data_IF_191030820181
#
_entry.id   IF_191030820181
#
_cell.length_a   1.000
_cell.length_b   1.000
_cell.length_c   1.000
_cell.angle_alpha   90.00
_cell.angle_beta   90.00
_cell.angle_gamma   90.00
#
_symmetry.space_group_name_H-M   'P 1'
#
loop_
_entity.id
_entity.type
_entity.pdbx_description
1 polymer ?
#
# COMPACT_ATOMS: atom_id res chain seq x y z
N UNK A 1 -22.39 -7.36 26.43
CA UNK A 1 -21.88 -6.62 24.76
C UNK A 1 -20.42 -7.03 25.25
N UNK A 2 -19.60 -8.32 24.25
CA UNK A 2 -18.44 -8.44 24.63
C UNK A 2 -17.51 -7.47 24.14
N UNK A 3 -16.14 -7.56 24.45
CA UNK A 3 -15.41 -6.59 24.30
C UNK A 3 -15.30 -6.21 22.32
N UNK A 4 -15.25 -7.10 21.83
CA UNK A 4 -15.19 -7.61 20.38
C UNK A 4 -16.59 -6.57 19.74
N UNK A 5 -17.67 -6.47 20.26
CA UNK A 5 -19.07 -5.88 19.72
C UNK A 5 -18.90 -4.29 20.25
N UNK A 6 -17.98 -3.92 20.96
CA UNK A 6 -18.40 -2.82 21.54
C UNK A 6 -16.76 -1.69 20.84
N UNK A 7 -15.94 -2.20 20.35
CA UNK A 7 -15.00 -2.10 19.11
C UNK A 7 -15.27 -1.86 17.92
N UNK A 8 -16.69 -3.05 17.29
CA UNK A 8 -17.16 -3.22 16.28
C UNK A 8 -18.46 -2.29 15.74
N UNK A 9 -19.22 -2.01 17.51
CA UNK A 9 -20.30 -1.42 16.96
C UNK A 9 -19.79 0.19 16.09
N UNK A 10 -18.97 0.92 16.32
CA UNK A 10 -19.14 2.30 15.58
C UNK A 10 -19.05 1.57 14.12
N UNK A 11 -18.06 0.63 13.50
CA UNK A 11 -18.08 0.17 12.55
C UNK A 11 -19.51 -0.33 11.71
N UNK A 12 -20.31 -1.15 12.77
CA UNK A 12 -21.97 -1.58 12.41
C UNK A 12 -22.53 -0.28 12.08
N UNK A 13 -22.51 0.69 12.81
CA UNK A 13 -23.42 1.63 12.68
C UNK A 13 -23.09 2.34 10.99
N UNK A 14 -21.85 2.40 11.34
CA UNK A 14 -21.18 3.24 9.95
C UNK A 14 -21.57 2.14 8.45
N UNK A 15 -21.62 0.64 8.56
CA UNK A 15 -21.91 -0.07 8.09
C UNK A 15 -23.93 -0.08 7.38
N UNK A 16 -24.43 -0.25 8.54
CA UNK A 16 -25.76 -0.03 8.66
C UNK A 16 -26.18 1.27 7.36
N UNK A 17 -25.33 2.75 8.34
CA UNK A 17 -26.05 3.24 7.56
C UNK A 17 -25.56 3.95 5.85
N UNK A 18 -24.55 3.24 5.60
CA UNK A 18 -24.66 3.22 4.21
C UNK A 18 -25.09 2.07 3.30
N UNK A 19 -25.55 1.01 4.13
CA UNK A 19 -26.61 0.01 3.73
C UNK A 19 -28.23 0.49 3.35
N UNK A 20 -28.18 1.39 4.07
CA UNK A 20 -29.79 1.97 4.32
C UNK A 20 -29.41 2.97 3.27
N UNK A 21 -28.89 4.16 3.17
CA UNK A 21 -28.57 4.90 2.19
C UNK A 21 -28.19 4.67 1.03
N UNK A 22 -27.73 3.73 0.10
CA UNK A 22 -27.40 2.93 -0.97
C UNK A 22 -29.26 2.38 -1.17
N UNK A 23 -29.53 1.84 0.05
CA UNK A 23 -31.35 1.41 -0.34
C UNK A 23 -31.77 2.58 -0.44
N UNK A 24 -32.35 3.19 -0.09
CA UNK A 24 -32.93 5.03 -0.06
C UNK A 24 -32.74 5.20 -1.78
N UNK A 25 -31.23 5.38 -2.07
CA UNK A 25 -30.74 5.96 -2.85
C UNK A 25 -31.38 5.25 -4.46
N UNK A 26 -31.38 3.45 -4.31
CA UNK A 26 -31.68 2.86 -5.17
C UNK A 26 -33.35 2.68 -5.40
N UNK A 27 -33.92 3.30 -4.32
CA UNK A 27 -35.64 3.43 -3.76
C UNK A 27 -36.00 4.34 -4.92
N UNK A 28 -35.48 5.51 -4.63
CA UNK A 28 -35.15 7.22 -5.31
C UNK A 28 -35.74 6.95 -6.48
N UNK A 29 -34.20 5.94 -7.05
CA UNK A 29 -33.81 5.61 -8.86
C UNK A 29 -35.28 4.60 -9.40
N UNK A 30 -36.15 4.30 -8.45
CA UNK A 30 -37.22 3.58 -8.84
C UNK A 30 -37.61 1.94 -8.80
N UNK A 31 -36.83 1.47 -7.65
CA UNK A 31 -37.19 0.74 -6.77
C UNK A 31 -38.18 0.05 -6.06
N UNK A 32 -38.44 -1.12 -5.56
CA UNK A 32 -39.21 -1.34 -4.45
C UNK A 32 -38.37 -0.88 -2.92
N UNK A 33 -39.10 -0.06 -2.18
CA UNK A 33 -39.14 0.32 -1.19
C UNK A 33 -39.10 -0.97 -0.06
N UNK A 34 -39.59 -2.09 -0.44
CA UNK A 34 -39.44 -3.06 0.38
C UNK A 34 -38.36 -4.35 0.19
N UNK A 35 -38.85 -5.50 0.83
CA UNK A 35 -38.01 -6.32 0.59
C UNK A 35 -37.98 -6.74 -0.84
N UNK A 36 -36.45 -7.13 -1.50
CA UNK A 36 -36.12 -7.50 -2.56
C UNK A 36 -34.96 -7.08 -3.19
N UNK A 37 -34.80 -6.58 -4.28
CA UNK A 37 -33.25 -6.49 -5.08
C UNK A 37 -32.41 -5.01 -4.58
N UNK A 38 -33.32 -4.38 -4.24
CA UNK A 38 -33.06 -2.62 -3.32
C UNK A 38 -31.88 -3.15 -2.15
N UNK A 39 -32.49 -4.14 -1.32
CA UNK A 39 -31.29 -4.40 -0.33
C UNK A 39 -30.18 -5.53 -0.59
N UNK A 40 -30.42 -6.80 -1.83
CA UNK A 40 -29.46 -7.39 -2.48
C UNK A 40 -28.39 -6.13 -3.07
N UNK A 41 -28.41 -5.16 -3.63
CA UNK A 41 -28.07 -4.40 -4.79
C UNK A 41 -27.26 -3.08 -3.34
N UNK A 42 -27.72 -3.36 -2.02
CA UNK A 42 -27.48 -2.11 -1.33
C UNK A 42 -25.75 -2.72 -0.45
N UNK A 43 -25.84 -4.14 -0.42
CA UNK A 43 -24.77 -5.08 0.21
C UNK A 43 -23.79 -4.58 -1.51
N UNK A 44 -23.84 -4.62 -2.37
CA UNK A 44 -22.72 -4.60 -3.50
C UNK A 44 -22.49 -2.92 -3.50
N UNK A 45 -23.58 -2.05 -3.44
CA UNK A 45 -23.26 -0.83 -2.61
C UNK A 45 -22.15 -0.24 -1.67
N UNK A 46 -22.78 -0.96 -0.82
CA UNK A 46 -21.55 -0.89 0.21
C UNK A 46 -20.07 -1.60 -0.04
N UNK A 47 -20.23 -2.15 -0.55
CA UNK A 47 -18.80 -2.38 -0.92
C UNK A 47 -18.41 -1.91 -1.71
N UNK A 48 -18.61 -1.04 -3.07
CA UNK A 48 -18.34 0.01 -3.95
C UNK A 48 -17.92 1.09 -3.31
N UNK A 49 -18.82 1.73 -2.15
CA UNK A 49 -18.64 2.94 -1.46
C UNK A 49 -17.39 2.62 -0.56
N UNK A 50 -17.00 1.34 -0.20
CA UNK A 50 -16.11 1.30 1.10
C UNK A 50 -14.62 1.41 0.05
N UNK A 51 -14.55 0.84 -0.90
CA UNK A 51 -13.77 0.32 -2.16
C UNK A 51 -13.21 1.55 -2.67
N UNK A 52 -14.36 2.45 -3.04
CA UNK A 52 -14.01 4.46 -3.35
C UNK A 52 -13.06 4.96 -1.99
N UNK A 53 -13.40 4.84 -0.77
CA UNK A 53 -13.01 5.07 0.53
C UNK A 53 -11.28 4.58 0.50
N UNK A 54 -11.14 3.77 1.00
CA UNK A 54 -10.32 3.11 0.62
C UNK A 54 -8.73 2.94 -0.68
N UNK A 55 -9.52 4.21 -1.74
CA UNK A 55 -8.61 3.71 -3.06
C UNK A 55 -7.31 4.70 -3.03
N UNK A 56 -7.16 6.03 -2.10
CA UNK A 56 -6.14 6.62 -1.43
C UNK A 56 -5.02 5.50 -0.73
N UNK A 57 -5.83 5.01 0.32
CA UNK A 57 -4.54 4.18 0.85
C UNK A 57 -4.23 3.15 0.29
N UNK A 58 -5.14 2.57 -1.22
CA UNK A 58 -4.79 1.44 -1.78
C UNK A 58 -3.26 1.90 -2.90
N UNK A 59 -3.58 3.00 -3.15
CA UNK A 59 -2.44 3.72 -3.82
C UNK A 59 -1.33 3.78 -3.13
N UNK A 60 -1.16 4.07 -1.53
CA UNK A 60 -0.14 4.24 -0.52
C UNK A 60 0.66 2.39 -0.65
N UNK A 61 -0.64 1.68 -0.22
CA UNK A 61 -0.41 0.50 -0.17
C UNK A 61 0.63 -0.26 -1.65
N UNK A 62 0.29 0.02 -2.71
CA UNK A 62 0.77 -0.51 -3.75
C UNK A 62 2.15 0.02 -3.59
N UNK A 63 2.46 1.39 -3.74
CA UNK A 63 3.75 1.91 -3.93
C UNK A 63 4.38 1.09 -2.73
N UNK A 64 3.93 1.21 -1.50
CA UNK A 64 4.67 0.15 -0.63
C UNK A 64 5.05 -1.31 -1.14
N UNK A 65 4.01 -2.10 -1.86
CA UNK A 65 4.46 -2.87 -2.02
C UNK A 65 5.12 -3.31 -3.60
N UNK A 66 5.63 -2.19 -3.97
CA UNK A 66 6.64 -2.36 -5.11
C UNK A 66 8.03 -2.01 -4.79
N UNK A 67 7.74 -1.65 -3.43
CA UNK A 67 9.64 -0.88 -2.71
C UNK A 67 9.65 -2.50 -2.79
N UNK A 68 9.35 -3.54 -1.87
CA UNK A 68 9.31 -4.66 -1.99
C UNK A 68 9.69 -5.76 -2.72
N UNK A 69 9.26 -5.41 -4.08
CA UNK A 69 9.63 -5.91 -5.29
C UNK A 69 11.61 -5.23 -5.69
N UNK A 70 11.72 -4.38 -5.38
CA UNK A 70 13.16 -3.93 -6.25
C UNK A 70 13.60 -4.45 -4.90
N UNK A 71 13.57 -4.87 -3.70
CA UNK A 71 14.36 -5.91 -2.63
C UNK A 71 14.66 -6.86 -3.42
N UNK A 72 13.77 -7.58 -3.59
CA UNK A 72 13.86 -8.92 -4.18
C UNK A 72 15.20 -9.57 -4.63
N UNK A 73 15.95 -9.07 -5.77
CA UNK A 73 17.14 -9.47 -6.46
C UNK A 73 17.98 -9.67 -5.30
N UNK A 74 18.27 -8.41 -4.18
CA UNK A 74 19.41 -8.46 -3.14
C UNK A 74 18.54 -9.55 -2.18
N UNK A 75 17.74 -9.71 -1.89
CA UNK A 75 16.82 -10.89 -1.04
C UNK A 75 17.65 -12.05 -1.74
N UNK A 76 17.34 -12.21 -2.91
CA UNK A 76 18.09 -13.26 -3.30
C UNK A 76 19.46 -13.79 -3.19
N UNK A 77 20.33 -12.61 -3.20
CA UNK A 77 21.61 -12.45 -2.89
C UNK A 77 22.07 -13.28 -1.74
N UNK A 78 21.22 -12.29 -0.89
CA UNK A 78 21.32 -12.56 1.15
C UNK A 78 21.35 -14.01 1.28
N UNK A 79 19.96 -14.17 0.57
CA UNK A 79 19.43 -16.04 0.59
C UNK A 79 20.93 -17.15 0.25
N UNK A 80 21.45 -16.76 -0.83
CA UNK A 80 22.59 -17.79 -1.59
C UNK A 80 23.28 -17.91 -0.84
N UNK A 81 23.90 -16.62 -0.10
CA UNK A 81 24.99 -15.85 1.23
C UNK A 81 24.87 -16.87 2.15
N UNK A 82 23.42 -17.27 2.43
CA UNK A 82 23.74 -18.69 3.59
C UNK A 82 22.60 -19.91 3.84
N UNK A 83 22.68 -20.01 1.81
CA UNK A 83 22.08 -21.06 1.86
C UNK A 83 22.53 -22.97 2.16
N UNK A 84 24.28 -22.46 2.91
CA UNK A 84 24.57 -23.56 3.52
C UNK A 84 24.83 -23.59 4.81
N UNK A 85 24.36 -22.30 5.35
CA UNK A 85 24.40 -21.88 6.62
C UNK A 85 23.16 -22.85 7.56
N UNK A 86 23.82 -23.93 8.49
CA UNK A 86 22.32 -24.33 9.17
C UNK A 86 22.80 -24.10 10.84
N UNK A 87 23.78 -23.42 10.91
CA UNK A 87 23.85 -22.49 12.51
C UNK A 87 22.84 -21.79 13.10
N UNK A 88 22.63 -21.43 15.03
CA UNK A 88 21.26 -20.40 14.78
C UNK A 88 22.22 -19.15 14.59
N UNK A 89 23.69 -18.98 14.93
CA UNK A 89 24.08 -17.74 14.86
C UNK A 89 23.65 -16.72 13.06
N UNK A 90 23.89 -17.95 12.35
CA UNK A 90 23.80 -17.47 10.97
C UNK A 90 22.78 -17.74 10.47
N UNK A 91 21.54 -18.07 11.24
CA UNK A 91 19.93 -17.77 11.19
C UNK A 91 19.78 -16.60 11.20
N UNK A 92 20.29 -16.04 13.13
CA UNK A 92 20.53 -14.81 13.83
C UNK A 92 20.88 -13.73 12.86
N UNK A 93 21.79 -13.74 11.97
CA UNK A 93 22.37 -12.70 11.72
C UNK A 93 21.72 -12.88 10.19
N UNK A 94 21.19 -13.72 9.35
CA UNK A 94 20.60 -13.65 8.06
C UNK A 94 19.41 -13.24 8.32
N UNK A 95 18.72 -13.12 9.23
CA UNK A 95 17.49 -12.52 9.84
C UNK A 95 17.48 -10.64 9.89
N UNK A 96 18.84 -10.47 10.84
CA UNK A 96 19.29 -8.98 11.22
C UNK A 96 19.96 -8.51 9.64
N UNK A 97 20.65 -9.22 8.76
CA UNK A 97 20.93 -8.38 7.60
C UNK A 97 19.56 -8.46 6.59
N UNK A 98 18.68 -9.38 6.55
CA UNK A 98 17.29 -9.08 6.15
C UNK A 98 16.69 -8.05 6.36
N UNK A 99 16.44 -7.43 7.77
CA UNK A 99 16.08 -6.49 8.10
C UNK A 99 16.38 -4.78 7.68
N UNK A 100 18.06 -5.11 7.74
CA UNK A 100 18.71 -4.15 7.62
C UNK A 100 18.99 -3.71 5.90
N UNK A 101 18.77 -4.84 5.15
CA UNK A 101 18.39 -4.58 3.43
C UNK A 101 16.91 -3.81 3.45
N UNK A 102 16.39 -4.49 4.01
CA UNK A 102 14.39 -3.94 4.22
C UNK A 102 14.85 -2.15 4.46
N UNK A 103 15.51 -1.73 5.82
CA UNK A 103 15.44 -0.42 6.29
C UNK A 103 16.45 0.04 5.29
N UNK A 104 17.57 -0.58 4.49
CA UNK A 104 18.46 0.80 3.66
C UNK A 104 17.51 0.76 2.31
N UNK A 105 16.64 -0.10 1.84
CA UNK A 105 16.17 0.70 0.47
C UNK A 105 14.45 0.89 1.18
N UNK A 106 14.28 1.14 2.53
CA UNK A 106 13.04 2.26 2.78
C UNK A 106 11.47 0.89 2.36
N UNK A 107 11.97 -0.39 2.20
CA UNK A 107 10.86 -1.21 1.68
C UNK A 107 10.34 -1.78 3.59
N UNK A 108 8.82 -2.33 4.01
CA UNK A 108 8.62 -3.04 5.21
C UNK A 108 7.90 -3.92 5.07
N UNK A 109 8.18 -4.78 5.31
CA UNK A 109 7.46 -6.63 5.24
C UNK A 109 5.80 -6.26 5.91
N UNK A 110 5.57 -5.29 6.80
CA UNK A 110 4.42 -5.30 7.34
C UNK A 110 3.34 -4.49 6.43
N UNK A 111 3.86 -3.67 4.98
CA UNK A 111 2.99 -3.46 4.20
C UNK A 111 2.15 -4.10 3.22
N UNK A 112 2.63 -5.43 3.22
CA UNK A 112 2.15 -6.68 2.49
C UNK A 112 0.95 -6.93 3.11
N UNK A 113 0.88 -6.95 4.67
CA UNK A 113 -0.61 -7.76 5.27
C UNK A 113 -1.03 -5.90 5.56
N UNK A 114 -1.02 -5.33 5.39
CA UNK A 114 -2.14 -3.74 5.45
C UNK A 114 -3.30 -3.75 4.98
N UNK A 115 -3.63 -4.81 3.41
CA UNK A 115 -4.96 -4.84 3.42
C UNK A 115 -5.59 -5.44 4.07
N UNK A 116 -4.92 -6.53 4.27
CA UNK A 116 -5.78 -7.98 5.38
C UNK A 116 -6.61 -7.44 6.81
N UNK A 117 -5.18 -6.46 7.43
CA UNK A 117 -5.84 -5.12 8.57
C UNK A 117 -6.66 -4.81 8.43
N UNK A 118 -6.78 -4.31 7.22
CA UNK A 118 -7.91 -2.78 7.09
C UNK A 118 -9.38 -3.58 6.89
N UNK A 119 -9.40 -4.87 6.03
CA UNK A 119 -10.22 -5.52 5.94
C UNK A 119 -11.15 -6.07 6.81
N UNK A 120 -10.37 -6.55 7.70
CA UNK A 120 -10.80 -7.45 8.39
C UNK A 120 -12.24 -6.86 9.41
N UNK A 121 -12.26 -5.69 10.10
CA UNK A 121 -12.75 -4.77 10.87
C UNK A 121 -14.15 -4.97 10.25
N UNK A 122 -14.26 -4.60 8.78
CA UNK A 122 -15.37 -4.19 8.21
C UNK A 122 -16.34 -5.84 7.77
N UNK A 123 -15.21 -6.45 7.35
CA UNK A 123 -15.83 -7.90 6.84
C UNK A 123 -16.37 -8.51 8.22
N UNK A 124 -15.92 -8.44 9.44
CA UNK A 124 -16.86 -8.78 10.84
C UNK A 124 -18.20 -7.40 11.20
N UNK A 125 -17.63 -6.63 10.72
CA UNK A 125 -19.18 -5.58 11.25
C UNK A 125 -20.23 -5.78 10.25
N UNK A 126 -20.01 -6.31 8.78
CA UNK A 126 -20.82 -6.72 8.12
C UNK A 126 -21.67 -7.83 8.62
N UNK A 127 -20.39 -8.98 8.53
CA UNK A 127 -21.46 -10.29 9.07
C UNK A 127 -22.08 -10.30 9.98
N UNK A 128 -21.90 -9.34 11.26
CA UNK A 128 -22.34 -8.89 12.44
C UNK A 128 -23.77 -8.74 11.81
N UNK A 129 -23.60 -7.64 10.96
CA UNK A 129 -25.26 -6.53 11.15
C UNK A 129 -25.89 -7.57 10.48
N UNK A 130 -25.38 -8.72 8.90
CA UNK A 130 -26.44 -9.32 8.25
C UNK A 130 -26.98 -10.81 9.31
N UNK A 131 -25.92 -10.93 10.25
CA UNK A 131 -26.39 -12.13 11.46
C UNK A 131 -27.46 -11.45 12.23
N UNK A 132 -27.44 -10.26 12.31
CA UNK A 132 -27.90 -9.45 13.49
C UNK A 132 -29.84 -9.53 12.62
N UNK A 133 -29.76 -9.24 11.69
CA UNK A 133 -31.22 -9.18 10.64
C UNK A 133 -32.70 -9.91 11.40
N UNK A 134 -32.46 -11.23 11.30
CA UNK A 134 -33.23 -11.62 11.94
C UNK A 134 -33.88 -11.71 13.63
N UNK A 135 -32.78 -11.27 14.51
CA UNK A 135 -32.67 -10.82 15.91
C UNK A 135 -33.55 -9.06 16.23
N UNK A 136 -32.86 -8.31 14.84
CA UNK A 136 -33.22 -7.34 15.10
C UNK A 136 -35.06 -7.10 14.76
N UNK A 137 -35.27 -7.87 13.48
CA UNK A 137 -36.51 -8.09 13.05
C UNK A 137 -37.66 -8.38 14.13
N UNK A 138 -37.37 -9.52 14.17
CA UNK A 138 -38.36 -10.06 15.63
C UNK A 138 -37.54 -9.19 17.30
N UNK A 139 -37.55 -8.07 17.21
CA UNK A 139 -37.70 -7.37 18.35
C UNK A 139 -36.44 -8.06 19.33
N UNK A 140 -35.57 -9.08 18.73
CA UNK A 140 -34.59 -9.64 20.00
C UNK A 140 -33.27 -9.46 19.99
N UNK A 141 -32.61 -8.68 19.35
CA UNK A 141 -31.91 -7.82 19.32
C UNK A 141 -31.02 -7.82 20.54
N UNK A 142 -29.90 -7.84 20.98
CA UNK A 142 -29.37 -8.05 22.41
C UNK A 142 -28.78 -6.03 22.79
N UNK A 143 -28.86 -5.20 21.96
CA UNK A 143 -27.79 -4.43 21.87
C UNK A 143 -28.62 -3.67 21.70
N UNK A 144 -30.16 -3.27 21.60
CA UNK A 144 -30.93 -2.42 21.47
C UNK A 144 -31.92 -2.42 20.46
N UNK A 145 -32.84 -1.75 20.29
CA UNK A 145 -33.96 -1.18 19.01
C UNK A 145 -33.34 -1.73 17.35
N UNK A 146 -32.43 -1.16 17.41
CA UNK A 146 -31.68 -0.85 16.09
C UNK A 146 -29.79 -0.67 15.89
N UNK A 147 -29.50 -1.09 14.81
CA UNK A 147 -28.33 -0.84 14.58
C UNK A 147 -28.12 0.33 14.16
N UNK A 148 -27.77 1.60 14.15
CA UNK A 148 -27.85 2.58 13.88
C UNK A 148 -29.33 3.32 12.94
N UNK A 149 -29.56 3.42 11.53
CA UNK A 149 -30.67 3.38 10.86
C UNK A 149 -31.25 2.47 10.70
N UNK A 150 -30.43 1.44 11.05
CA UNK A 150 -31.34 0.19 10.52
C UNK A 150 -32.16 -0.22 11.77
N UNK A 151 -33.62 0.10 11.53
CA UNK A 151 -34.45 -0.38 12.65
C UNK A 151 -35.12 -1.77 12.06
N UNK A 152 -35.85 -2.33 13.24
CA UNK A 152 -36.97 -3.78 13.24
C UNK A 152 -37.61 -3.40 11.89
N UNK A 153 -38.10 -2.75 11.15
CA UNK A 153 -38.74 -3.01 10.09
C UNK A 153 -37.77 -3.13 8.79
N UNK A 154 -36.69 -1.91 8.51
CA UNK A 154 -36.14 -2.28 7.36
C UNK A 154 -35.36 -3.44 7.56
N UNK A 155 -35.17 -4.30 8.68
CA UNK A 155 -34.29 -5.40 9.48
C UNK A 155 -35.25 -6.66 8.97
N UNK A 156 -36.44 -6.38 9.29
CA UNK A 156 -37.21 -7.57 8.35
C UNK A 156 -37.23 -7.37 6.96
N UNK A 157 -37.41 -5.96 6.19
CA UNK A 157 -37.70 -5.74 4.48
C UNK A 157 -36.43 -6.71 4.49
N UNK A 158 -34.85 -6.46 4.86
CA UNK A 158 -34.00 -6.75 4.24
C UNK A 158 -33.51 -8.70 4.57
N UNK A 159 -33.73 -8.77 5.88
CA UNK A 159 -33.76 -10.28 5.79
C UNK A 159 -35.02 -10.98 4.90
N UNK A 160 -36.40 -11.00 4.71
CA UNK A 160 -36.97 -11.19 3.54
C UNK A 160 -36.14 -11.30 2.06
N UNK A 161 -35.68 -10.25 1.52
CA UNK A 161 -35.07 -10.18 0.51
C UNK A 161 -34.10 -11.22 0.04
N UNK A 162 -34.70 -11.74 -1.53
CA UNK A 162 -33.94 -12.94 -1.62
C UNK A 162 -33.28 -12.83 -2.92
N UNK A 163 -31.82 -13.09 -3.18
CA UNK A 163 -30.96 -13.52 -4.31
C UNK A 163 -31.72 -14.87 -5.11
N UNK A 164 -32.49 -14.46 -6.50
CA UNK A 164 -33.04 -15.54 -7.27
C UNK A 164 -33.45 -16.56 -6.59
N UNK A 165 -34.41 -15.90 -6.11
CA UNK A 165 -35.32 -16.77 -5.20
C UNK A 165 -35.04 -17.43 -3.56
N UNK A 166 -33.51 -17.14 -3.12
CA UNK A 166 -32.91 -17.54 -2.14
C UNK A 166 -32.84 -16.28 -1.19
N UNK A 167 -33.59 -16.60 0.41
CA UNK A 167 -32.99 -15.15 1.24
C UNK A 167 -31.69 -14.63 1.87
N UNK A 168 -31.49 -13.99 1.55
CA UNK A 168 -30.04 -13.11 2.02
C UNK A 168 -29.00 -13.24 3.60
N UNK A 169 -30.60 -13.51 4.05
CA UNK A 169 -29.81 -14.23 5.57
C UNK A 169 -29.80 -15.87 5.82
N UNK A 170 -30.24 -16.60 4.65
CA UNK A 170 -30.08 -18.15 5.08
C UNK A 170 -28.55 -18.55 4.78
N UNK A 171 -28.32 -19.36 5.22
CA UNK A 171 -26.92 -20.41 4.89
C UNK A 171 -26.88 -21.84 4.39
N UNK A 172 -26.38 -22.43 3.84
CA UNK A 172 -26.25 -23.80 2.99
C UNK A 172 -26.32 -24.84 3.60
N UNK A 173 -26.25 -24.95 5.61
CA UNK A 173 -26.49 -25.47 6.20
C UNK A 173 -27.31 -25.52 6.85
N UNK A 174 -28.44 -24.51 6.95
CA UNK A 174 -29.56 -24.57 8.04
C UNK A 174 -30.38 -24.13 6.90
N UNK A 175 -30.68 -24.44 5.45
CA UNK A 175 -31.70 -24.16 4.70
C UNK A 175 -31.70 -25.77 3.90
N UNK A 176 -32.79 -25.96 4.11
CA UNK A 176 -33.29 -27.62 3.42
C UNK A 176 -33.62 -27.08 2.18
N UNK A 177 -33.76 -25.85 1.37
CA UNK A 177 -34.85 -25.44 -0.11
C UNK A 177 -33.61 -25.52 -0.94
N UNK A 178 -34.15 -26.06 -2.20
CA UNK A 178 -33.17 -26.19 -2.96
C UNK A 178 -32.35 -24.96 -4.07
N UNK A 179 -33.22 -24.52 -3.73
CA UNK A 179 -32.74 -22.77 -4.53
C UNK A 179 -31.78 -22.37 -3.76
N UNK A 180 -31.90 -21.97 -2.18
CA UNK A 180 -30.59 -21.38 -1.38
C UNK A 180 -29.64 -22.51 -2.13
N UNK A 181 -29.43 -23.61 -1.61
CA UNK A 181 -28.28 -24.38 -1.74
C UNK A 181 -27.98 -24.51 -2.74
N UNK A 182 -28.43 -24.44 -4.15
CA UNK A 182 -28.20 -24.25 -5.48
C UNK A 182 -27.25 -22.17 -5.36
N UNK A 183 -28.01 -21.36 -5.20
CA UNK A 183 -27.54 -19.99 -4.94
C UNK A 183 -26.39 -19.91 -4.53
N UNK A 184 -26.01 -20.89 -2.93
CA UNK A 184 -24.70 -20.19 -2.38
C UNK A 184 -23.73 -21.26 -3.19
N UNK A 185 -24.25 -22.38 -3.52
CA UNK A 185 -23.19 -22.85 -4.50
C UNK A 185 -22.78 -22.14 -5.47
N UNK A 186 -23.29 -21.75 -6.38
CA UNK A 186 -22.99 -20.72 -7.28
C UNK A 186 -22.05 -19.56 -7.27
N UNK A 187 -22.21 -19.04 -6.00
CA UNK A 187 -21.64 -17.89 -5.02
C UNK A 187 -20.44 -18.26 -4.36
N UNK A 188 -20.05 -19.47 -4.07
CA UNK A 188 -18.93 -19.89 -3.42
C UNK A 188 -18.15 -20.41 -4.95
N UNK A 189 -18.40 -20.87 -5.40
CA UNK A 189 -18.12 -21.05 -7.09
C UNK A 189 -17.32 -19.73 -7.99
N UNK A 190 -17.83 -19.22 -7.51
CA UNK A 190 -18.03 -17.47 -8.13
C UNK A 190 -16.40 -16.71 -7.40
N UNK A 191 -16.71 -17.00 -6.14
CA UNK A 191 -16.06 -16.24 -4.76
C UNK A 191 -14.45 -17.17 -5.33
N UNK A 192 -14.61 -18.35 -5.26
CA UNK A 192 -13.28 -19.18 -5.27
C UNK A 192 -12.74 -18.89 -6.81
N UNK A 193 -13.25 -19.17 -7.84
CA UNK A 193 -12.80 -18.88 -9.02
C UNK A 193 -12.16 -17.31 -9.25
N UNK A 194 -12.80 -16.33 -8.74
CA UNK A 194 -12.84 -15.39 -8.70
C UNK A 194 -10.84 -14.54 -7.95
N UNK A 195 -10.98 -15.31 -7.30
CA UNK A 195 -10.00 -15.40 -6.15
C UNK A 195 -8.75 -16.18 -6.70
N UNK A 196 -9.05 -17.25 -6.92
CA UNK A 196 -7.96 -18.47 -7.78
C UNK A 196 -7.51 -17.08 -8.99
N UNK A 197 -8.22 -16.81 -9.74
CA UNK A 197 -7.75 -15.99 -10.81
C UNK A 197 -7.01 -14.63 -10.41
N UNK A 198 -7.35 -13.90 -9.17
CA UNK A 198 -6.73 -13.24 -8.94
C UNK A 198 -4.96 -13.02 -8.29
N UNK A 199 -5.21 -14.87 -7.59
CA UNK A 199 -3.97 -14.34 -7.41
C UNK A 199 -3.09 -15.25 -8.65
N UNK A 200 -3.59 -16.09 -9.70
CA UNK A 200 -2.79 -16.40 -10.16
C UNK A 200 -2.44 -15.64 -11.67
N UNK A 201 -3.24 -14.44 -11.55
CA UNK A 201 -2.63 -13.08 -12.22
C UNK A 201 -1.37 -12.02 -11.43
N UNK A 202 -1.86 -12.12 -10.48
CA UNK A 202 -0.70 -11.52 -9.62
C UNK A 202 1.20 -12.27 -9.48
N UNK A 203 0.65 -13.72 -9.22
CA UNK A 203 2.15 -14.56 -8.97
C UNK A 203 2.59 -14.70 -10.79
N UNK A 204 1.80 -15.12 -11.77
CA UNK A 204 2.41 -15.97 -12.94
C UNK A 204 3.02 -14.41 -13.91
N UNK A 205 1.76 -13.37 -14.18
CA UNK A 205 1.84 -12.57 -14.95
C UNK A 205 2.85 -11.29 -14.16
N UNK A 206 2.95 -10.60 -12.97
CA UNK A 206 3.02 -9.42 -12.31
C UNK A 206 4.50 -10.15 -11.51
N UNK A 207 4.97 -11.20 -11.52
CA UNK A 207 6.46 -11.58 -11.04
C UNK A 207 7.71 -11.96 -12.33
N UNK A 208 8.65 -11.33 -11.76
CA UNK A 208 9.66 -11.88 -12.96
C UNK A 208 10.10 -13.17 -12.72
N UNK A 209 10.39 -14.22 -13.49
CA UNK A 209 10.77 -15.59 -13.38
C UNK A 209 11.71 -15.60 -12.57
N UNK A 210 12.97 -15.30 -12.56
CA UNK A 210 13.99 -15.05 -11.20
C UNK A 210 13.24 -15.34 -9.76
N UNK A 211 12.22 -14.89 -9.79
CA UNK A 211 11.67 -14.67 -8.51
C UNK A 211 10.85 -15.85 -8.04
N UNK A 212 9.98 -16.91 -8.93
CA UNK A 212 9.44 -18.16 -8.39
C UNK A 212 10.03 -18.83 -7.84
N UNK A 213 11.61 -18.72 -7.48
CA UNK A 213 12.14 -19.89 -7.13
C UNK A 213 12.50 -19.52 -5.45
N UNK A 214 11.82 -18.59 -5.15
CA UNK A 214 12.14 -17.93 -3.38
C UNK A 214 11.13 -18.58 -2.70
N UNK A 215 11.17 -19.12 -1.42
CA UNK A 215 10.69 -19.32 -0.66
C UNK A 215 9.36 -18.51 -0.19
N UNK A 216 9.13 -16.89 -0.70
CA UNK A 216 7.98 -16.39 -0.84
C UNK A 216 7.27 -16.50 -1.92
N UNK A 217 7.78 -16.77 -2.86
CA UNK A 217 6.91 -17.18 -4.19
C UNK A 217 6.49 -18.68 -3.97
N UNK A 218 6.63 -19.35 -3.21
CA UNK A 218 6.17 -20.78 -2.91
C UNK A 218 5.23 -20.83 -2.12
N UNK A 219 5.09 -19.92 -0.99
CA UNK A 219 4.08 -19.67 0.39
C UNK A 219 3.18 -19.16 -0.66
N UNK A 220 3.27 -17.87 -1.81
CA UNK A 220 2.35 -17.41 -2.18
C UNK A 220 1.73 -18.40 -3.42
N UNK A 221 2.21 -19.38 -4.41
CA UNK A 221 1.68 -20.62 -4.93
C UNK A 221 1.12 -21.52 -4.32
N UNK A 222 1.42 -21.85 -3.03
CA UNK A 222 0.62 -22.59 -1.89
C UNK A 222 -0.87 -21.81 -1.95
N UNK A 223 -0.85 -20.72 -1.47
CA UNK A 223 -2.03 -19.75 -0.90
C UNK A 223 -3.03 -19.66 -1.75
N UNK A 224 -2.64 -19.85 -3.10
CA UNK A 224 -3.24 -19.51 -4.42
C UNK A 224 -4.10 -21.04 -4.65
N UNK A 225 -3.51 -22.13 -4.25
CA UNK A 225 -4.80 -23.58 -4.39
C UNK A 225 -5.20 -23.81 -2.82
N UNK A 226 -4.54 -23.33 -1.92
CA UNK A 226 -5.09 -23.98 -0.81
C UNK A 226 -6.61 -22.82 -0.76
N UNK A 227 -6.11 -21.55 -0.46
CA UNK A 227 -7.31 -20.67 -0.54
C UNK A 227 -8.44 -20.60 -1.01
N UNK A 228 -8.91 -21.29 -2.46
CA UNK A 228 -10.25 -21.41 -2.76
C UNK A 228 -10.85 -22.50 -2.49
N UNK A 229 -9.91 -23.74 -2.02
CA UNK A 229 -10.17 -24.70 -1.19
C UNK A 229 -11.10 -24.79 -0.01
N UNK A 230 -10.08 -23.49 1.26
CA UNK A 230 -10.77 -23.24 1.90
C UNK A 230 -12.06 -22.67 2.00
N UNK A 231 -12.37 -21.73 1.11
CA UNK A 231 -13.31 -20.86 0.62
C UNK A 231 -14.58 -21.95 -0.19
N UNK A 232 -14.73 -23.31 -0.60
CA UNK A 232 -14.84 -24.18 -1.04
C UNK A 232 -15.85 -24.94 0.34
N UNK A 233 -15.12 -25.46 0.92
CA UNK A 233 -15.49 -25.69 2.22
C UNK A 233 -16.07 -24.95 3.34
N UNK A 234 -15.59 -24.33 3.39
CA UNK A 234 -15.85 -22.65 4.57
C UNK A 234 -16.79 -22.48 4.24
N UNK A 235 -17.80 -21.95 2.96
CA UNK A 235 -18.62 -20.67 2.25
C UNK A 235 -19.66 -21.43 2.56
N UNK A 236 -19.93 -22.74 2.91
CA UNK A 236 -21.35 -23.18 3.27
C UNK A 236 -22.10 -22.57 4.42
N UNK A 237 -20.87 -22.38 5.24
CA UNK A 237 -21.16 -21.61 7.07
C UNK A 237 -21.53 -20.08 6.87
N UNK A 238 -21.47 -19.80 5.37
CA UNK A 238 -21.92 -18.26 5.46
C UNK A 238 -23.03 -18.06 4.86
N UNK A 239 -23.78 -16.92 5.46
CA UNK A 239 -24.89 -16.35 4.98
C UNK A 239 -24.81 -15.55 3.19
N UNK A 240 -25.62 -16.06 2.83
CA UNK A 240 -25.82 -15.60 1.02
C UNK A 240 -25.50 -14.22 0.81
N UNK A 241 -26.14 -12.94 1.70
CA UNK A 241 -25.36 -11.32 1.73
C UNK A 241 -23.92 -11.09 2.21
N UNK A 242 -23.29 -12.61 2.75
CA UNK A 242 -22.20 -12.18 3.13
C UNK A 242 -21.36 -12.68 1.64
N UNK A 243 -21.92 -14.31 1.36
CA UNK A 243 -21.10 -14.49 0.05
C UNK A 243 -21.34 -13.24 -1.50
N UNK A 244 -22.14 -12.90 -1.16
CA UNK A 244 -22.64 -11.66 -2.45
C UNK A 244 -21.64 -10.37 -1.94
N UNK A 245 -21.17 -10.12 -0.78
CA UNK A 245 -20.07 -9.29 -0.35
C UNK A 245 -18.77 -9.90 -1.11
N UNK A 246 -18.51 -10.84 -0.77
CA UNK A 246 -17.09 -11.58 -1.00
C UNK A 246 -17.16 -11.13 -2.46
N UNK A 247 -18.38 -12.09 -3.44
CA UNK A 247 -17.84 -12.08 -4.60
C UNK A 247 -17.86 -10.62 -5.38
N UNK A 248 -18.23 -9.78 -4.57
CA UNK A 248 -18.69 -8.20 -5.31
C UNK A 248 -16.68 -7.64 -4.97
N UNK A 249 -16.61 -8.28 -3.99
CA UNK A 249 -15.24 -7.57 -3.21
C UNK A 249 -13.90 -8.63 -4.27
N UNK A 250 -14.49 -9.70 -4.71
CA UNK A 250 -13.41 -10.26 -5.16
C UNK A 250 -13.14 -9.83 -6.88
N UNK A 251 -14.66 -9.55 -7.28
CA UNK A 251 -14.56 -8.50 -8.40
C UNK A 251 -14.19 -7.53 -8.51
N UNK A 252 -14.22 -6.80 -7.37
CA UNK A 252 -13.48 -5.38 -7.38
C UNK A 252 -11.64 -5.51 -7.27
N UNK A 253 -11.22 -6.50 -6.41
CA UNK A 253 -9.45 -6.36 -6.50
C UNK A 253 -9.26 -7.17 -7.87
N UNK A 254 -9.86 -7.99 -8.34
CA UNK A 254 -9.75 -8.78 -9.88
C UNK A 254 -9.18 -7.27 -10.90
N UNK A 255 -11.09 -6.26 -10.84
CA UNK A 255 -10.57 -5.38 -11.52
C UNK A 255 -9.51 -4.47 -11.34
N UNK A 256 -9.36 -4.04 -10.11
CA UNK A 256 -8.12 -2.94 -9.24
C UNK A 256 -6.84 -3.95 -9.81
N UNK A 257 -6.80 -5.30 -9.35
CA UNK A 257 -5.34 -5.32 -9.72
C UNK A 257 -4.90 -5.87 -11.55
N UNK A 258 -5.81 -6.29 -12.09
CA UNK A 258 -5.77 -6.35 -13.60
C UNK A 258 -5.47 -4.48 -13.99
N UNK A 259 -6.27 -3.40 -13.32
CA UNK A 259 -5.96 -2.31 -13.48
C UNK A 259 -4.83 -1.86 -13.49
N UNK A 260 -4.07 -2.18 -11.87
CA UNK A 260 -2.87 -2.10 -11.48
C UNK A 260 -1.69 -2.54 -12.31
N UNK A 261 -1.88 -3.93 -12.13
CA UNK A 261 -0.62 -4.40 -13.35
C UNK A 261 -0.81 -3.75 -14.60
N UNK A 262 -1.78 -3.18 -15.38
CA UNK A 262 -1.42 -2.74 -16.24
C UNK A 262 -0.99 -1.33 -16.31
N UNK A 263 -1.31 -0.39 -15.43
CA UNK A 263 -0.59 0.57 -15.37
C UNK A 263 0.80 0.69 -14.51
N UNK A 264 0.90 0.22 -14.11
CA UNK A 264 2.43 -0.43 -13.15
C UNK A 264 2.77 -1.61 -12.65
N UNK A 265 3.13 -1.90 -13.79
CA UNK A 265 3.53 -3.82 -13.61
C UNK A 265 4.58 -3.54 -12.62
N UNK A 266 5.30 -5.09 -12.06
CA UNK A 266 6.05 -5.18 -11.26
C UNK A 266 7.27 -5.16 -12.40
N UNK A 267 8.60 -4.42 -11.82
CA UNK A 267 10.02 -4.37 -12.78
C UNK A 267 10.09 -5.91 -13.41
N UNK A 268 10.46 -6.05 -14.50
CA UNK A 268 11.25 -7.58 -15.09
C UNK A 268 10.21 -8.20 -15.43
N UNK A 269 8.41 -8.47 -14.99
CA UNK A 269 7.77 -8.85 -15.46
C UNK A 269 7.50 -8.88 -16.97
N UNK A 270 6.42 -9.75 -17.47
CA UNK A 270 6.16 -10.27 -18.67
C UNK A 270 5.08 -8.94 -18.88
N UNK A 271 4.08 -8.22 -17.68
CA UNK A 271 3.45 -7.61 -17.89
C UNK A 271 4.36 -5.27 -17.72
N UNK A 272 5.63 -6.13 -17.70
CA UNK A 272 6.36 -5.19 -17.87
C UNK A 272 6.73 -4.73 -19.14
N UNK A 273 6.85 -5.96 -19.88
CA UNK A 273 7.86 -5.98 -21.65
C UNK A 273 6.21 -5.85 -22.17
N UNK A 274 5.25 -6.12 -21.99
CA UNK A 274 3.86 -5.57 -22.87
C UNK A 274 3.49 -4.29 -22.65
N UNK A 275 3.49 -3.85 -21.32
CA UNK A 275 3.40 -2.22 -21.30
C UNK A 275 4.29 -1.25 -22.08
N UNK A 276 5.96 -1.43 -22.19
CA UNK A 276 7.18 -0.95 -22.77
C UNK A 276 6.72 -0.99 -24.17
N UNK A 277 6.17 -1.85 -24.76
CA UNK A 277 5.56 -2.19 -26.06
C UNK A 277 4.95 -1.49 -26.60
N UNK A 278 3.55 -1.63 -25.68
CA UNK A 278 2.18 -0.60 -26.07
C UNK A 278 2.75 0.73 -25.88
N UNK A 279 3.90 1.38 -24.69
CA UNK A 279 4.41 2.35 -24.70
C UNK A 279 5.02 2.58 -26.34
N UNK A 280 5.95 1.90 -26.20
CA UNK A 280 6.76 2.25 -28.13
C UNK A 280 6.10 2.55 -29.15
N UNK A 281 4.34 1.37 -29.21
CA UNK A 281 4.10 1.57 -30.16
C UNK A 281 3.25 2.89 -30.07
N UNK A 282 2.67 3.58 -28.77
CA UNK A 282 1.58 4.48 -28.81
C UNK A 282 2.66 5.78 -29.37
N UNK A 283 4.16 5.52 -28.75
CA UNK A 283 5.26 6.94 -29.21
C UNK A 283 5.24 6.68 -30.96
N UNK A 284 5.93 6.07 -31.23
CA UNK A 284 5.86 5.50 -32.92
C UNK A 284 4.84 6.40 -33.72
N UNK A 285 3.78 5.87 -32.95
CA UNK A 285 1.88 6.62 -33.79
C UNK A 285 2.40 7.86 -33.88
N UNK A 286 2.64 9.04 -32.65
CA UNK A 286 3.22 9.86 -32.27
C UNK A 286 3.97 10.96 -32.52
N UNK A 287 5.03 9.98 -33.38
CA UNK A 287 6.33 11.00 -33.81
C UNK A 287 7.17 11.09 -33.05
N UNK A 288 7.28 10.25 -31.82
CA UNK A 288 7.95 10.53 -30.29
C UNK A 288 9.04 9.51 -30.32
N UNK A 289 10.43 9.84 -30.09
CA UNK A 289 11.48 9.00 -30.03
C UNK A 289 11.78 7.56 -29.24
N UNK A 290 11.86 6.45 -28.93
CA UNK A 290 11.77 5.89 -27.73
C UNK A 290 12.22 5.86 -26.44
N UNK A 291 11.51 5.45 -25.46
CA UNK A 291 11.74 5.70 -23.87
C UNK A 291 13.23 5.35 -23.95
N UNK A 292 13.71 4.59 -24.18
CA UNK A 292 15.00 4.37 -23.85
C UNK A 292 16.17 5.51 -24.39
N UNK A 293 15.98 6.12 -25.42
CA UNK A 293 16.74 7.13 -26.11
C UNK A 293 16.61 8.29 -25.03
N UNK A 294 15.18 8.69 -24.44
CA UNK A 294 14.93 9.69 -24.07
C UNK A 294 15.34 9.79 -22.40
N UNK A 295 15.06 8.18 -21.86
CA UNK A 295 15.56 7.87 -20.68
C UNK A 295 17.06 8.17 -20.83
N UNK A 296 17.94 7.76 -21.65
CA UNK A 296 19.24 8.23 -21.76
C UNK A 296 19.47 9.79 -21.82
N UNK A 297 19.13 10.22 -22.83
CA UNK A 297 19.08 11.36 -22.87
C UNK A 297 18.60 12.07 -21.77
N UNK A 298 17.99 11.91 -20.35
CA UNK A 298 17.48 12.71 -19.37
C UNK A 298 18.55 12.32 -18.32
N UNK A 299 18.91 11.12 -17.95
CA UNK A 299 20.02 10.59 -17.51
C UNK A 299 21.40 11.34 -17.83
N UNK A 300 21.96 11.38 -19.22
CA UNK A 300 22.82 12.45 -19.54
C UNK A 300 22.85 13.69 -19.75
N UNK A 301 21.75 14.09 -19.88
CA UNK A 301 21.27 15.71 -19.25
C UNK A 301 21.99 15.91 -17.73
N UNK A 302 23.06 16.42 -17.44
CA UNK A 302 23.56 16.93 -16.32
C UNK A 302 22.36 17.39 -15.24
N UNK A 303 21.44 16.69 -14.40
CA UNK A 303 21.27 17.33 -13.61
C UNK A 303 21.06 18.83 -13.07
N UNK A 304 21.22 19.77 -13.98
CA UNK A 304 20.89 21.22 -13.52
C UNK A 304 21.79 21.63 -12.38
N UNK A 305 22.99 21.52 -12.50
CA UNK A 305 24.23 22.67 -11.36
C UNK A 305 23.43 23.36 -10.79
N UNK A 306 23.66 23.83 -9.47
CA UNK A 306 22.98 24.98 -8.59
C UNK A 306 22.53 26.29 -9.73
N UNK A 307 21.21 26.50 -9.23
CA UNK A 307 20.84 27.71 -9.53
C UNK A 307 21.71 29.47 -8.78
N UNK A 308 22.18 29.27 -10.21
CA UNK A 308 23.24 30.49 -9.99
C UNK A 308 22.56 31.95 -9.56
N UNK A 309 22.02 32.18 -8.41
CA UNK A 309 21.72 33.84 -8.07
C UNK A 309 22.11 34.80 -8.57
N UNK A 310 21.68 35.55 -9.42
CA UNK A 310 22.65 36.63 -10.11
C UNK A 310 22.47 37.48 -8.81
N UNK A 311 24.31 37.68 -8.58
CA UNK A 311 24.24 38.80 -7.37
C UNK A 311 24.22 39.84 -7.71
N UNK A 312 23.43 41.13 -7.67
CA UNK A 312 23.34 42.53 -8.01
C UNK A 312 24.57 42.99 -7.91
N UNK A 313 25.27 44.20 -8.72
CA UNK A 313 26.43 44.60 -9.10
C UNK A 313 26.97 45.55 -7.54
N UNK A 314 26.12 45.56 -6.55
CA UNK A 314 26.49 46.89 -5.53
C UNK A 314 27.42 45.79 -4.58
N UNK A 315 27.87 44.85 -4.36
CA UNK A 315 28.46 43.77 -3.91
C UNK A 315 29.89 43.71 -4.23
N UNK A 316 30.17 44.74 -5.50
CA UNK A 316 31.97 43.89 -5.71
C UNK A 316 32.57 45.64 -5.45
N UNK A 317 32.41 46.87 -4.90
CA UNK A 317 32.93 48.14 -4.82
C UNK A 317 33.42 48.36 -3.14
N UNK A 318 33.77 47.06 -2.10
CA UNK A 318 33.85 47.26 -0.86
C UNK A 318 34.76 46.37 -0.27
N UNK A 319 35.59 46.31 -1.01
CA UNK A 319 37.15 45.39 -0.75
C UNK A 319 38.35 46.24 -1.79
N UNK A 320 38.62 47.52 -1.48
CA UNK A 320 40.02 47.84 -1.79
C UNK A 320 39.99 49.33 -0.86
N UNK A 321 40.61 48.97 0.15
CA UNK A 321 42.46 49.73 0.14
C UNK A 321 43.22 49.07 1.56
N UNK A 322 44.23 48.18 1.18
CA UNK A 322 45.42 48.23 1.92
C UNK A 322 46.35 47.27 0.92
N UNK A 323 47.86 48.40 0.78
CA UNK A 323 48.38 48.46 -0.47
C UNK A 323 50.08 48.19 0.20
N UNK A 324 50.45 46.77 0.02
CA UNK A 324 52.08 46.75 0.54
C UNK A 324 52.57 46.85 -0.58
N UNK A 325 53.44 46.96 -0.83
CA UNK A 325 54.62 46.47 -2.22
C UNK A 325 55.42 46.15 -2.00
N UNK A 326 55.91 45.31 -2.73
CA UNK A 326 57.52 44.63 -2.83
C UNK A 326 57.91 43.37 -3.13
N UNK A 327 58.41 43.61 -3.91
CA UNK A 327 59.62 42.48 -4.86
C UNK A 327 58.90 41.15 -6.09
N UNK A 328 59.66 41.62 -7.28
CA UNK A 328 59.15 41.42 -8.57
C UNK A 328 60.04 39.73 -8.88
N UNK A 329 60.55 39.05 -10.12
CA UNK A 329 59.53 37.94 -10.92
C UNK A 329 60.58 37.17 -11.53
N UNK A 330 60.27 35.65 -11.21
CA UNK A 330 60.71 34.78 -12.24
C UNK A 330 59.95 33.83 -12.29
N UNK A 331 59.31 33.66 -13.55
CA UNK A 331 60.24 32.43 -14.97
C UNK A 331 60.08 31.31 -15.22
N UNK A 332 59.23 30.56 -15.90
CA UNK A 332 59.55 29.48 -16.95
C UNK A 332 58.53 27.74 -16.28
N UNK A 333 57.71 27.29 -16.30
CA UNK A 333 57.53 26.67 -18.23
C UNK A 333 57.08 25.19 -17.45
N UNK A 334 56.16 24.56 -18.27
CA UNK A 334 56.33 23.44 -17.97
C UNK A 334 57.60 22.46 -18.17
N UNK A 335 57.59 20.92 -17.66
CA UNK A 335 57.15 20.18 -18.09
C UNK A 335 57.84 18.70 -17.22
N UNK A 336 57.54 17.43 -17.63
CA UNK A 336 57.66 16.30 -17.36
C UNK A 336 57.28 15.66 -15.94
N UNK A 337 56.06 14.52 -16.10
CA UNK A 337 56.32 13.19 -15.29
C UNK A 337 57.04 12.72 -14.40
N UNK A 338 56.45 12.35 -13.45
CA UNK A 338 57.07 11.18 -12.82
C UNK A 338 56.15 10.55 -11.66
N UNK A 339 56.34 9.21 -11.66
CA UNK A 339 55.25 8.45 -11.14
C UNK A 339 55.82 7.98 -9.70
N UNK A 340 54.68 7.32 -8.91
CA UNK A 340 54.92 6.86 -7.41
C UNK A 340 55.58 7.06 -6.24
N UNK A 341 55.26 6.99 -4.71
CA UNK A 341 55.04 5.56 -4.70
C UNK A 341 53.47 5.71 -3.34
N UNK A 342 52.90 4.42 -3.35
CA UNK A 342 52.09 4.13 -2.02
C UNK A 342 53.22 4.33 -0.83
N UNK A 343 52.61 5.07 0.16
CA UNK A 343 53.35 4.68 1.48
C UNK A 343 52.09 4.61 2.59
N UNK A 344 52.18 4.17 3.32
CA UNK A 344 51.73 3.87 5.08
C UNK A 344 50.70 4.81 5.65
N UNK A 345 49.99 4.26 6.76
CA UNK A 345 49.16 5.14 7.44
C UNK A 345 49.75 5.68 8.86
N UNK A 346 49.22 7.01 8.54
CA UNK A 346 49.68 8.17 9.30
C UNK A 346 48.13 8.87 9.94
N UNK A 347 48.05 8.40 11.21
CA UNK A 347 46.42 8.69 11.43
C UNK A 347 46.35 10.43 11.51
N UNK A 348 46.41 11.25 10.76
CA UNK A 348 46.05 12.52 10.76
C UNK A 348 44.92 13.17 10.27
N UNK A 349 43.82 12.87 11.67
CA UNK A 349 42.43 13.34 11.04
C UNK A 349 41.94 14.40 10.28
N UNK A 350 41.60 14.64 8.90
CA UNK A 350 42.13 15.52 8.40
C UNK A 350 40.87 16.94 8.44
N UNK A 351 41.36 18.08 9.22
CA UNK A 351 40.98 19.17 9.67
C UNK A 351 40.51 20.02 7.86
N UNK A 352 39.59 20.70 8.22
CA UNK A 352 38.68 21.56 7.10
C UNK A 352 39.73 23.19 7.09
N UNK A 353 39.76 24.00 6.64
CA UNK A 353 40.20 25.45 6.44
C UNK A 353 39.33 26.21 7.84
N UNK A 354 38.64 25.23 8.59
CA UNK A 354 38.24 25.92 9.81
C UNK A 354 38.51 25.69 10.61
N UNK A 355 39.78 24.67 10.72
CA UNK A 355 39.85 23.66 11.79
C UNK A 355 39.28 22.67 12.39
N UNK A 356 38.72 22.26 12.13
CA UNK A 356 37.41 21.76 12.50
C UNK A 356 37.33 20.20 11.71
N UNK A 357 37.36 18.95 12.31
CA UNK A 357 37.08 17.70 11.79
C UNK A 357 35.80 17.33 11.12
N UNK A 358 35.74 16.24 10.19
CA UNK A 358 34.18 15.97 9.40
C UNK A 358 33.32 15.80 11.00
N UNK A 359 33.83 15.13 12.04
CA UNK A 359 32.84 14.82 12.27
C UNK A 359 32.41 15.79 13.47
N UNK A 360 33.26 16.93 13.69
CA UNK A 360 32.83 18.45 14.74
C UNK A 360 32.03 18.80 14.01
N UNK A 361 31.97 18.94 12.43
CA UNK A 361 31.01 19.70 11.75
C UNK A 361 29.82 19.45 11.38
N UNK A 362 30.08 18.14 11.67
CA UNK A 362 28.11 17.26 11.80
C UNK A 362 27.89 17.27 13.02
N UNK A 363 28.41 17.54 14.21
CA UNK A 363 28.37 17.51 15.46
C UNK A 363 27.56 19.05 15.88
N UNK A 364 28.72 20.37 15.49
CA UNK A 364 28.28 21.48 15.22
C UNK A 364 26.57 21.82 14.28
N UNK A 365 26.63 20.74 13.55
CA UNK A 365 24.97 21.42 12.54
C UNK A 365 23.93 20.56 13.27
N UNK A 366 24.24 19.54 13.96
CA UNK A 366 23.48 19.00 14.62
C UNK A 366 22.75 20.09 15.90
N UNK A 367 23.92 20.33 16.61
CA UNK A 367 23.30 21.44 17.76
C UNK A 367 22.78 22.53 17.92
N UNK A 368 23.11 23.14 16.25
CA UNK A 368 22.61 24.45 15.60
C UNK A 368 21.32 24.23 15.01
N UNK A 369 20.97 23.20 14.75
CA UNK A 369 19.60 22.30 14.28
C UNK A 369 18.74 22.29 15.65
N UNK A 370 19.39 21.85 16.56
CA UNK A 370 18.63 21.69 17.81
C UNK A 370 18.29 23.00 18.78
N UNK A 371 18.90 23.63 18.84
CA UNK A 371 18.92 25.24 19.36
C UNK A 371 17.61 25.71 18.29
N UNK A 372 17.56 25.79 17.25
CA UNK A 372 16.53 26.46 16.31
C UNK A 372 15.51 25.83 16.65
N UNK A 373 15.19 24.43 16.74
CA UNK A 373 13.72 23.87 17.55
C UNK A 373 13.52 23.68 18.48
N UNK A 374 14.39 24.13 19.57
CA UNK A 374 14.12 25.10 20.75
C UNK A 374 13.89 26.28 20.21
N UNK A 375 14.21 26.92 19.59
CA UNK A 375 13.82 28.32 19.76
C UNK A 375 12.29 28.17 19.29
N UNK A 376 12.31 27.40 18.02
CA UNK A 376 10.71 27.25 17.35
C UNK A 376 9.83 27.18 18.31
N UNK A 377 9.97 26.02 19.28
CA UNK A 377 8.88 25.50 20.24
C UNK A 377 9.12 26.78 21.08
N UNK A 378 9.92 27.65 21.48
CA UNK A 378 9.53 28.61 22.35
C UNK A 378 8.82 29.63 22.17
N UNK A 379 8.84 30.23 20.75
CA UNK A 379 7.98 31.01 20.17
C UNK A 379 6.67 30.56 19.79
N UNK A 380 6.58 29.28 19.49
CA UNK A 380 5.13 28.56 19.79
C UNK A 380 4.35 28.11 21.42
N UNK A 381 4.72 28.28 22.49
CA UNK A 381 3.94 28.60 23.78
C UNK A 381 2.89 29.56 23.60
N UNK A 382 1.86 29.30 23.26
CA UNK A 382 1.04 30.52 23.71
C UNK A 382 1.20 31.54 24.92
N UNK A 383 1.20 33.11 25.00
CA UNK A 383 1.14 33.71 25.57
C UNK A 383 -0.72 33.68 26.43
N UNK A 384 -0.78 32.59 27.13
CA UNK A 384 -1.61 32.65 28.31
C UNK A 384 -2.02 32.64 29.63
N UNK A 385 -1.53 34.02 30.05
CA UNK A 385 -1.27 33.99 31.60
C UNK A 385 -2.44 35.35 31.57
N UNK A 386 -2.93 34.69 32.78
CA UNK A 386 -3.51 35.87 33.78
C UNK A 386 -4.94 36.38 33.67
N UNK A 387 -6.29 35.99 34.71
CA UNK A 387 -7.18 36.68 35.72
C UNK A 387 -7.96 36.74 34.51
N UNK A 388 -9.47 36.50 35.21
CA UNK A 388 -9.86 36.62 36.78
C UNK A 388 -11.14 35.82 37.12
#
# INVERSE_FOLDING_TARGET
MGFFDTILSPIMVAVAWIMVRVHDLLVFLGMSAGSGWAWVLSIVGLTVVIRILIIPLFFKQIKASRSMQLVQPEMQKLQKKYKNKTDPASRQKMQEEMMALYREHGANPFSSCLPILLQMPIFFALFRVLNSLGPLANGTYPNGPSIGPLDQQLAAQAESSTLFGAPISETFLSSSDATVKVVTVFLIVLMSATTFLTQRQLTMKNMPASALDNPMARQQRMLMYVLPLIFAFSGVNFPIGVLIYWSVSNLWSMGQQFYTIRRQPAPGSEAAKLRAERLAKKRERKGLPPLEEEEKAAEEQPRGGQRVQPKRKDRAKRTGAAQVPGAVPSTVSADEVEEAPDEDAGDGEVRGKDGLTAAERAQKRYEERAAQRRAAAAKRKPQGKKKK
#
